data_IF_367721813814
#
_entry.id   IF_367721813814
#
_cell.length_a   1.000
_cell.length_b   1.000
_cell.length_c   1.000
_cell.angle_alpha   90.00
_cell.angle_beta   90.00
_cell.angle_gamma   90.00
#
_symmetry.space_group_name_H-M   'P 1'
#
loop_
_entity.id
_entity.type
_entity.pdbx_description
1 polymer ?
#
# COMPACT_ATOMS: atom_id res chain seq x y z
N UNK A 1 10.39 -84.69 -24.29
CA UNK A 1 10.58 -83.27 -25.18
C UNK A 1 10.56 -82.61 -24.20
N UNK A 2 11.75 -81.75 -23.98
CA UNK A 2 11.73 -80.69 -23.18
C UNK A 2 12.00 -79.82 -24.00
N UNK A 3 11.14 -78.65 -23.60
CA UNK A 3 10.95 -77.24 -23.97
C UNK A 3 11.53 -76.27 -23.28
N UNK A 4 13.02 -75.52 -23.93
CA UNK A 4 14.07 -74.88 -23.48
C UNK A 4 13.11 -73.54 -23.51
N UNK A 5 12.67 -72.98 -22.25
CA UNK A 5 12.36 -71.49 -22.85
C UNK A 5 13.45 -70.61 -22.55
N UNK A 6 14.17 -69.71 -23.04
CA UNK A 6 15.05 -69.08 -22.98
C UNK A 6 14.88 -68.04 -22.45
N UNK A 7 14.67 -67.28 -21.42
CA UNK A 7 14.81 -66.34 -20.74
C UNK A 7 15.35 -65.08 -21.76
N UNK A 8 14.92 -64.22 -21.71
CA UNK A 8 15.43 -62.42 -22.81
C UNK A 8 15.79 -62.27 -21.57
N UNK A 9 17.33 -61.46 -22.02
CA UNK A 9 17.67 -60.88 -20.67
C UNK A 9 17.12 -59.46 -20.24
N UNK A 10 17.30 -59.62 -18.77
CA UNK A 10 16.58 -58.09 -18.07
C UNK A 10 17.11 -57.17 -18.82
N UNK A 11 16.93 -56.15 -19.60
CA UNK A 11 16.98 -55.23 -20.04
C UNK A 11 17.74 -53.89 -18.88
N UNK A 12 18.56 -53.85 -18.58
CA UNK A 12 18.79 -52.82 -17.15
C UNK A 12 18.52 -51.53 -17.92
N UNK A 13 17.05 -51.13 -17.30
CA UNK A 13 16.67 -49.60 -17.81
C UNK A 13 17.64 -48.79 -17.26
N UNK A 14 18.54 -47.78 -17.74
CA UNK A 14 19.18 -46.84 -17.55
C UNK A 14 18.88 -46.07 -16.37
N UNK A 15 18.80 -46.42 -15.08
CA UNK A 15 18.47 -45.03 -14.23
C UNK A 15 18.52 -43.74 -14.33
N UNK A 16 17.77 -43.29 -15.22
CA UNK A 16 18.06 -41.85 -15.75
C UNK A 16 18.34 -40.69 -14.89
N UNK A 17 19.53 -40.39 -14.66
CA UNK A 17 19.95 -39.04 -13.44
C UNK A 17 19.05 -38.56 -12.91
N UNK A 18 18.05 -38.15 -14.24
CA UNK A 18 16.68 -37.71 -13.74
C UNK A 18 15.56 -37.62 -12.52
N UNK A 19 15.69 -39.33 -12.78
CA UNK A 19 14.80 -40.00 -11.76
C UNK A 19 15.39 -40.16 -10.29
N UNK A 20 16.85 -39.79 -10.08
CA UNK A 20 17.77 -39.91 -8.81
C UNK A 20 17.84 -38.88 -8.56
N UNK A 21 17.52 -37.09 -9.28
CA UNK A 21 17.87 -36.36 -9.19
C UNK A 21 16.86 -35.60 -7.58
N UNK A 22 17.14 -35.58 -6.43
CA UNK A 22 16.79 -35.03 -5.86
C UNK A 22 15.75 -33.44 -6.07
N UNK A 23 14.48 -33.78 -6.43
CA UNK A 23 13.58 -32.32 -6.23
C UNK A 23 14.34 -31.32 -5.39
N UNK A 24 14.88 -30.58 -5.53
CA UNK A 24 15.80 -29.46 -4.79
C UNK A 24 14.45 -28.25 -4.65
N UNK A 25 13.20 -28.80 -4.28
CA UNK A 25 12.37 -27.57 -4.37
C UNK A 25 12.78 -26.89 -3.16
N UNK A 26 13.12 -25.56 -3.32
CA UNK A 26 14.02 -24.67 -2.52
C UNK A 26 13.42 -24.23 -1.28
N UNK A 27 12.17 -24.78 -1.29
CA UNK A 27 11.16 -24.21 0.04
C UNK A 27 11.75 -25.57 0.82
N UNK A 28 12.47 -24.93 2.08
CA UNK A 28 12.31 -26.21 3.08
C UNK A 28 11.47 -25.80 3.71
N UNK A 29 10.68 -26.85 4.17
CA UNK A 29 9.23 -27.16 5.11
C UNK A 29 9.46 -26.12 6.18
N UNK A 30 10.93 -26.44 6.87
CA UNK A 30 11.20 -26.15 8.13
C UNK A 30 11.16 -24.61 8.44
N UNK A 31 11.24 -23.71 7.30
CA UNK A 31 10.80 -22.31 7.11
C UNK A 31 8.83 -21.82 7.00
N UNK A 32 8.42 -22.99 6.61
CA UNK A 32 6.99 -22.25 6.89
C UNK A 32 6.84 -22.09 8.27
N UNK A 33 5.78 -20.89 8.36
CA UNK A 33 5.33 -20.59 9.52
C UNK A 33 3.99 -21.42 9.72
N UNK A 34 4.34 -21.74 11.55
CA UNK A 34 3.52 -22.91 12.36
C UNK A 34 2.30 -21.71 12.82
N UNK A 35 1.50 -22.63 14.21
CA UNK A 35 0.66 -22.02 15.15
C UNK A 35 1.45 -20.88 15.76
N UNK A 36 0.76 -20.91 16.68
CA UNK A 36 1.05 -19.85 17.97
C UNK A 36 1.87 -20.33 18.75
N UNK A 37 3.58 -20.36 19.09
CA UNK A 37 3.66 -21.07 20.51
C UNK A 37 3.86 -20.43 22.00
N UNK A 38 3.17 -21.73 22.64
CA UNK A 38 2.63 -21.64 23.90
C UNK A 38 3.56 -21.86 24.81
N UNK A 39 4.61 -22.58 24.86
CA UNK A 39 5.69 -23.11 25.76
C UNK A 39 7.18 -22.18 25.13
N UNK A 40 7.84 -22.08 26.46
CA UNK A 40 9.17 -21.73 26.02
C UNK A 40 10.05 -22.43 25.48
N UNK A 41 9.94 -23.00 25.09
CA UNK A 41 10.77 -24.40 23.96
C UNK A 41 10.28 -24.29 22.62
N UNK A 42 9.30 -23.99 22.85
CA UNK A 42 8.10 -23.36 21.21
C UNK A 42 8.96 -22.24 20.81
N UNK A 43 8.99 -21.32 21.85
CA UNK A 43 9.26 -20.35 22.01
C UNK A 43 10.79 -19.84 21.00
N UNK A 44 11.89 -20.81 21.73
CA UNK A 44 12.84 -21.00 21.28
C UNK A 44 13.32 -21.23 19.96
N UNK A 45 12.74 -22.71 19.53
CA UNK A 45 12.86 -23.28 18.51
C UNK A 45 12.48 -22.07 17.21
N UNK A 46 11.31 -21.17 17.52
CA UNK A 46 10.17 -20.36 16.67
C UNK A 46 11.50 -19.41 16.19
N UNK A 47 12.32 -18.79 17.37
CA UNK A 47 13.16 -17.64 17.60
C UNK A 47 14.59 -18.31 16.35
N UNK A 48 15.24 -19.11 16.63
CA UNK A 48 15.95 -20.14 15.94
C UNK A 48 15.81 -20.03 14.49
N UNK A 49 14.54 -20.93 14.05
CA UNK A 49 13.80 -20.48 13.04
C UNK A 49 13.67 -19.30 12.49
N UNK A 50 13.64 -18.07 12.90
CA UNK A 50 13.35 -17.14 12.19
C UNK A 50 14.64 -16.03 12.29
N UNK A 51 15.82 -16.98 12.83
CA UNK A 51 17.16 -16.22 13.01
C UNK A 51 17.45 -15.18 14.09
N UNK A 52 16.24 -15.16 14.79
CA UNK A 52 16.62 -14.17 15.74
C UNK A 52 17.08 -14.73 17.69
N UNK A 53 17.13 -13.79 18.12
CA UNK A 53 17.70 -14.02 19.36
C UNK A 53 16.82 -14.73 20.12
N UNK A 54 16.54 -15.75 21.52
CA UNK A 54 15.33 -15.79 21.56
C UNK A 54 14.61 -14.42 22.44
N UNK A 55 15.09 -13.75 23.33
CA UNK A 55 14.99 -12.31 23.69
C UNK A 55 14.20 -11.16 23.07
N UNK A 56 14.59 -11.38 21.74
CA UNK A 56 14.14 -10.43 20.98
C UNK A 56 12.77 -10.80 20.23
N UNK A 57 12.57 -12.33 20.16
CA UNK A 57 11.79 -13.19 19.40
C UNK A 57 10.40 -12.69 19.97
N UNK A 58 9.13 -12.08 20.05
CA UNK A 58 7.68 -12.02 20.26
C UNK A 58 6.74 -12.56 18.99
N UNK A 59 6.01 -13.07 19.66
CA UNK A 59 5.23 -13.68 18.48
C UNK A 59 3.93 -12.71 18.65
N UNK A 60 2.52 -12.30 17.30
CA UNK A 60 2.12 -11.42 17.85
C UNK A 60 0.49 -11.73 18.42
N UNK A 61 0.02 -11.47 19.14
CA UNK A 61 -0.77 -12.03 19.98
C UNK A 61 -2.05 -12.86 19.72
N UNK A 62 -2.74 -14.04 20.00
CA UNK A 62 -3.34 -15.35 19.33
C UNK A 62 -4.63 -14.54 19.61
N UNK A 63 -5.15 -13.47 18.66
CA UNK A 63 -6.55 -13.15 18.56
C UNK A 63 -7.34 -13.19 17.10
N UNK A 64 -6.76 -14.69 16.72
CA UNK A 64 -7.31 -14.96 15.36
C UNK A 64 -7.28 -14.70 14.22
N UNK A 65 -6.69 -13.49 14.11
CA UNK A 65 -6.26 -13.07 12.76
C UNK A 65 -4.87 -13.91 11.94
N UNK A 66 -4.46 -14.90 12.53
CA UNK A 66 -3.56 -16.42 11.58
C UNK A 66 -3.06 -15.95 11.48
N UNK A 67 -2.23 -14.86 12.52
CA UNK A 67 -0.14 -14.71 12.30
C UNK A 67 0.33 -15.99 12.42
N UNK A 68 -0.36 -16.91 13.47
CA UNK A 68 0.96 -17.96 14.39
C UNK A 68 1.94 -17.90 14.80
N UNK A 69 3.21 -18.59 14.65
CA UNK A 69 4.56 -18.28 14.90
C UNK A 69 5.37 -17.02 14.79
N UNK A 70 4.43 -16.39 13.66
CA UNK A 70 5.64 -15.25 12.79
C UNK A 70 6.30 -14.11 13.92
N UNK A 71 7.10 -13.64 13.71
CA UNK A 71 7.61 -12.34 14.63
C UNK A 71 7.43 -11.05 14.38
N UNK A 72 6.96 -10.50 15.72
CA UNK A 72 6.58 -8.92 15.45
C UNK A 72 7.53 -8.24 15.79
N UNK A 73 7.90 -7.73 14.54
CA UNK A 73 8.99 -6.67 14.64
C UNK A 73 8.54 -5.70 14.68
N UNK A 74 9.63 -4.53 15.39
CA UNK A 74 8.90 -3.50 15.87
C UNK A 74 8.64 -2.11 15.00
N UNK A 75 7.30 -1.53 15.03
CA UNK A 75 6.52 -0.99 13.98
C UNK A 75 7.44 0.18 13.05
N UNK A 76 8.48 -0.19 12.67
CA UNK A 76 9.58 1.03 12.26
C UNK A 76 9.46 0.82 10.50
N UNK A 77 9.15 2.30 9.68
CA UNK A 77 9.56 2.11 8.23
C UNK A 77 10.97 2.02 8.06
N UNK A 78 10.94 1.24 6.56
CA UNK A 78 12.31 1.13 5.73
C UNK A 78 13.33 2.33 5.72
N UNK A 79 12.47 3.24 6.00
CA UNK A 79 13.35 4.84 5.78
C UNK A 79 14.00 4.91 6.57
N UNK A 80 13.76 4.71 8.16
CA UNK A 80 14.55 4.70 9.14
C UNK A 80 16.09 4.09 9.37
N UNK A 81 16.17 2.97 8.44
CA UNK A 81 17.55 2.03 8.61
C UNK A 81 18.50 3.07 7.55
N UNK A 82 19.92 2.70 8.27
CA UNK A 82 21.06 3.47 7.62
C UNK A 82 21.03 2.95 6.31
N UNK A 83 20.98 3.86 4.98
CA UNK A 83 21.22 4.55 3.87
C UNK A 83 22.32 4.07 3.17
N UNK A 84 23.71 3.87 4.15
CA UNK A 84 24.82 4.17 4.15
C UNK A 84 25.48 2.97 4.15
N UNK A 85 24.77 2.02 4.73
CA UNK A 85 25.36 0.48 4.90
C UNK A 85 25.32 -0.33 3.74
N UNK A 86 25.91 -1.22 3.19
CA UNK A 86 26.08 -2.19 2.02
C UNK A 86 24.84 -2.99 2.39
N UNK A 87 23.73 -2.55 2.38
CA UNK A 87 22.70 -3.71 2.44
C UNK A 87 22.32 -4.84 0.71
N UNK A 88 22.37 -5.92 1.37
CA UNK A 88 22.19 -7.13 0.28
C UNK A 88 20.75 -6.95 -0.71
N UNK A 89 20.14 -6.43 -0.36
CA UNK A 89 19.50 -5.52 -1.29
C UNK A 89 18.86 -3.86 -0.98
N UNK A 90 19.71 -3.11 -2.08
CA UNK A 90 19.59 -1.73 -1.40
C UNK A 90 18.08 -1.02 -1.56
N UNK A 91 17.82 -1.66 -2.36
CA UNK A 91 16.49 -1.59 -2.63
C UNK A 91 15.08 -1.59 -1.55
N UNK A 92 15.64 -2.57 -1.08
CA UNK A 92 14.58 -2.60 -0.01
C UNK A 92 15.60 -2.76 1.53
N UNK A 93 16.55 -1.85 2.03
CA UNK A 93 17.22 -1.64 2.95
C UNK A 93 17.55 -2.78 3.68
N UNK A 94 17.38 -4.22 3.16
CA UNK A 94 17.60 -5.44 4.21
C UNK A 94 18.60 -6.09 3.66
N UNK A 95 19.07 -7.36 4.69
CA UNK A 95 19.90 -8.03 4.30
C UNK A 95 19.56 -9.55 4.10
N UNK A 96 20.00 -10.58 3.41
CA UNK A 96 19.61 -11.76 3.35
C UNK A 96 19.45 -12.35 4.48
N UNK A 97 18.36 -13.45 4.83
CA UNK A 97 17.90 -14.14 5.98
C UNK A 97 17.19 -13.58 7.09
N UNK A 98 17.35 -12.23 6.95
CA UNK A 98 16.41 -11.31 7.81
C UNK A 98 15.12 -11.44 7.89
N UNK A 99 14.29 -11.47 8.86
CA UNK A 99 12.72 -11.82 9.14
C UNK A 99 12.40 -10.32 8.48
N UNK A 100 11.32 -10.78 7.41
CA UNK A 100 10.47 -9.41 7.49
C UNK A 100 9.44 -8.84 8.29
N UNK A 101 8.79 -7.79 8.17
CA UNK A 101 7.91 -7.25 8.85
C UNK A 101 6.44 -7.77 8.29
N UNK A 102 5.32 -8.59 9.31
CA UNK A 102 4.33 -8.82 8.61
C UNK A 102 3.50 -7.83 8.06
N UNK A 103 3.14 -6.48 7.97
CA UNK A 103 3.23 -5.54 7.23
C UNK A 103 4.16 -5.07 6.05
N UNK A 104 4.78 -5.93 6.17
CA UNK A 104 6.19 -5.48 4.74
C UNK A 104 5.45 -4.80 3.77
N UNK A 105 4.46 -4.62 3.18
CA UNK A 105 3.20 -3.82 1.68
C UNK A 105 3.39 -2.52 2.28
N UNK A 106 3.61 -2.05 3.51
CA UNK A 106 2.71 -1.07 4.07
C UNK A 106 4.06 -0.14 4.66
N UNK A 107 4.70 -0.98 5.32
CA UNK A 107 6.53 0.03 5.86
C UNK A 107 7.20 0.11 4.83
N UNK A 108 7.21 -0.28 3.45
CA UNK A 108 8.34 -0.31 2.69
C UNK A 108 8.23 1.32 2.15
N UNK A 109 9.58 1.42 1.81
CA UNK A 109 10.19 2.88 1.83
C UNK A 109 9.81 4.26 1.02
N UNK A 110 8.50 3.55 0.24
CA UNK A 110 7.87 4.15 -1.39
C UNK A 110 6.43 4.25 -0.71
N UNK A 111 6.18 3.82 1.06
CA UNK A 111 5.15 3.57 1.30
C UNK A 111 4.50 4.56 2.71
N UNK A 112 4.34 3.60 4.27
CA UNK A 112 4.34 4.77 5.23
C UNK A 112 5.93 4.78 5.52
N UNK A 113 5.78 6.02 5.95
CA UNK A 113 6.93 6.30 7.21
C UNK A 113 6.31 5.88 8.52
N UNK A 114 6.33 4.57 9.51
CA UNK A 114 5.73 5.25 10.83
C UNK A 114 6.66 5.28 11.85
N UNK A 115 8.17 6.00 11.58
CA UNK A 115 8.96 6.13 12.40
C UNK A 115 9.65 7.68 11.98
N UNK A 116 8.87 8.36 11.24
CA UNK A 116 9.42 9.45 11.18
C UNK A 116 9.21 10.70 12.21
N UNK A 117 10.57 11.27 12.70
CA UNK A 117 10.38 12.48 13.75
C UNK A 117 10.37 13.56 13.00
N UNK A 118 8.81 13.98 13.41
CA UNK A 118 8.18 15.02 12.52
C UNK A 118 8.82 16.71 13.21
N UNK A 119 9.47 17.43 12.69
CA UNK A 119 9.85 18.91 13.27
C UNK A 119 8.85 19.36 13.87
N UNK A 120 7.62 19.13 13.48
CA UNK A 120 6.69 20.13 13.94
C UNK A 120 5.26 19.28 14.44
N UNK A 121 5.22 18.82 15.77
CA UNK A 121 3.95 18.46 16.03
C UNK A 121 2.65 17.62 14.86
N UNK A 122 2.31 16.74 14.79
CA UNK A 122 0.99 16.91 13.48
C UNK A 122 0.26 17.88 14.18
N UNK A 123 -0.69 17.94 15.33
CA UNK A 123 -2.06 18.71 15.69
C UNK A 123 -1.74 19.98 15.15
N UNK A 124 -0.37 20.85 15.21
CA UNK A 124 -0.13 22.08 14.90
C UNK A 124 -0.20 22.16 13.04
N UNK A 125 0.32 21.39 12.16
CA UNK A 125 0.50 21.32 10.85
C UNK A 125 -1.39 20.77 10.68
N UNK A 126 -1.89 20.22 11.40
CA UNK A 126 -3.43 19.78 10.98
C UNK A 126 -4.31 21.34 11.20
N UNK A 127 -3.72 21.94 12.46
CA UNK A 127 -4.37 23.58 12.98
C UNK A 127 -3.96 24.66 11.87
N UNK A 128 -2.79 24.53 11.34
CA UNK A 128 -2.12 25.54 10.14
C UNK A 128 -3.08 25.44 8.67
N UNK A 129 -2.95 24.28 8.58
CA UNK A 129 -3.68 24.21 6.87
C UNK A 129 -5.15 24.25 7.10
N UNK A 130 -5.96 23.85 8.18
CA UNK A 130 -7.50 24.21 8.03
C UNK A 130 -7.41 25.10 8.88
N UNK A 131 -6.83 26.31 9.26
CA UNK A 131 -6.49 27.93 9.99
C UNK A 131 -6.85 28.66 8.34
N UNK A 132 -5.43 27.96 7.52
CA UNK A 132 -5.41 28.99 6.38
C UNK A 132 -6.61 28.62 5.69
N UNK A 133 -7.27 27.83 5.58
CA UNK A 133 -8.41 26.94 4.56
C UNK A 133 -9.49 27.74 4.90
N UNK A 134 -9.88 27.90 6.36
CA UNK A 134 -10.79 28.64 6.87
C UNK A 134 -10.51 29.90 7.40
N UNK A 135 -9.57 30.70 7.13
CA UNK A 135 -9.22 31.86 7.41
C UNK A 135 -9.64 32.34 5.51
N UNK A 136 -9.33 31.36 4.81
CA UNK A 136 -9.24 32.03 2.94
C UNK A 136 -11.14 31.64 2.92
N UNK A 137 -11.64 31.13 3.01
CA UNK A 137 -13.05 30.74 3.13
C UNK A 137 -13.74 31.78 3.91
N UNK A 138 -13.70 32.69 5.42
CA UNK A 138 -13.97 33.22 5.80
C UNK A 138 -13.66 34.68 5.16
N UNK A 139 -12.53 34.98 4.60
CA UNK A 139 -12.79 36.23 3.88
C UNK A 139 -13.18 36.04 2.92
N UNK A 140 -13.39 35.28 1.95
CA UNK A 140 -14.33 35.19 0.89
C UNK A 140 -16.09 35.59 1.21
N UNK A 141 -16.30 34.43 2.34
CA UNK A 141 -17.95 35.24 2.92
C UNK A 141 -17.98 36.55 3.14
N UNK A 142 -16.81 37.21 3.97
CA UNK A 142 -17.03 38.69 4.53
C UNK A 142 -16.69 39.31 2.96
N UNK A 143 -16.02 39.11 2.40
CA UNK A 143 -15.80 40.43 0.87
C UNK A 143 -17.38 39.99 -0.01
N UNK A 144 -18.06 38.95 0.24
CA UNK A 144 -19.02 38.95 -0.65
C UNK A 144 -20.09 40.30 -0.60
N UNK A 145 -20.22 41.49 0.85
CA UNK A 145 -20.65 42.35 0.69
C UNK A 145 -20.58 43.39 0.07
N UNK A 146 -18.64 43.16 -0.30
CA UNK A 146 -18.17 44.28 -0.46
C UNK A 146 -17.66 43.78 -2.10
N UNK A 147 -18.40 43.52 -2.99
CA UNK A 147 -18.31 43.20 -4.56
C UNK A 147 -17.52 44.64 -5.15
N UNK A 148 -15.80 44.11 -5.37
CA UNK A 148 -16.11 44.94 -6.43
C UNK A 148 -15.88 44.84 -7.65
N UNK A 149 -16.95 46.04 -8.65
CA UNK A 149 -17.10 45.95 -9.99
C UNK A 149 -16.67 47.24 -10.46
N UNK A 150 -16.37 46.58 -12.13
CA UNK A 150 -16.05 47.84 -12.92
C UNK A 150 -17.28 48.73 -13.24
N UNK A 151 -17.42 50.00 -12.73
CA UNK A 151 -17.93 50.85 -13.10
C UNK A 151 -18.39 50.93 -14.57
N UNK A 152 -19.40 50.29 -15.38
CA UNK A 152 -19.93 49.43 -16.53
C UNK A 152 -21.04 50.09 -16.39
N UNK A 153 -21.58 50.36 -17.87
CA UNK A 153 -23.05 49.97 -17.88
C UNK A 153 -23.33 48.48 -17.94
N UNK A 154 -24.50 47.91 -17.74
CA UNK A 154 -24.99 46.53 -17.88
C UNK A 154 -24.87 46.05 -19.67
N UNK A 155 -24.58 44.89 -19.88
CA UNK A 155 -24.19 44.44 -21.35
C UNK A 155 -25.85 44.95 -22.14
N UNK A 156 -25.57 45.69 -23.04
CA UNK A 156 -26.86 45.82 -23.98
C UNK A 156 -27.15 44.78 -24.63
N UNK A 157 -28.49 43.68 -24.23
CA UNK A 157 -28.27 42.82 -25.07
C UNK A 157 -30.08 42.93 -25.00
N UNK A 158 -30.23 42.69 -26.68
CA UNK A 158 -31.86 42.45 -26.74
C UNK A 158 -32.56 41.85 -25.77
N UNK A 159 -33.73 42.17 -25.43
CA UNK A 159 -34.88 41.46 -24.92
C UNK A 159 -35.52 39.99 -25.26
N UNK A 160 -35.34 39.34 -24.90
CA UNK A 160 -36.06 38.14 -25.10
C UNK A 160 -37.26 38.11 -25.26
N UNK A 161 -38.04 37.61 -26.48
CA UNK A 161 -38.99 37.89 -27.03
C UNK A 161 -39.22 38.82 -27.28
N UNK A 162 -38.51 39.77 -27.30
CA UNK A 162 -38.86 41.10 -28.17
C UNK A 162 -38.45 41.23 -29.68
N UNK A 163 -38.63 41.50 -30.45
CA UNK A 163 -38.14 41.91 -31.87
C UNK A 163 -37.64 43.18 -32.01
N UNK A 164 -36.18 43.19 -31.90
CA UNK A 164 -35.39 43.89 -32.25
C UNK A 164 -35.10 44.78 -33.10
N UNK A 165 -35.00 43.93 -34.25
CA UNK A 165 -34.62 44.60 -36.00
C UNK A 165 -36.11 44.03 -36.99
N UNK A 166 -35.95 44.46 -37.67
CA UNK A 166 -36.70 44.48 -38.93
C UNK A 166 -36.94 43.43 -39.86
N UNK A 167 -35.53 42.45 -39.76
CA UNK A 167 -35.26 41.19 -39.80
C UNK A 167 -35.80 39.61 -39.62
N UNK A 168 -36.17 40.01 -38.04
CA UNK A 168 -36.86 39.05 -37.28
C UNK A 168 -37.93 38.01 -37.50
N UNK A 169 -38.06 37.27 -37.43
CA UNK A 169 -39.93 36.55 -37.65
C UNK A 169 -40.34 36.94 -36.52
N UNK A 170 -41.62 37.21 -36.29
CA UNK A 170 -42.37 37.53 -35.08
C UNK A 170 -42.42 36.25 -34.01
N UNK A 171 -41.54 36.06 -33.02
CA UNK A 171 -41.90 34.75 -32.03
C UNK A 171 -42.88 35.31 -31.91
N UNK A 172 -44.26 34.35 -31.42
CA UNK A 172 -45.39 34.34 -30.93
C UNK A 172 -45.31 34.05 -29.47
N UNK A 173 -45.14 34.84 -28.31
CA UNK A 173 -45.69 34.61 -26.98
C UNK A 173 -44.60 35.32 -25.81
N UNK A 174 -44.91 36.59 -25.54
CA UNK A 174 -45.75 36.73 -24.23
C UNK A 174 -45.74 38.23 -24.22
N UNK A 175 -46.63 38.80 -23.63
CA UNK A 175 -46.61 40.53 -23.54
C UNK A 175 -46.14 41.56 -22.98
N UNK A 176 -45.12 42.26 -24.15
CA UNK A 176 -43.70 43.08 -23.92
C UNK A 176 -44.86 44.01 -22.91
N UNK A 177 -43.76 44.47 -21.70
CA UNK A 177 -44.00 45.42 -20.92
C UNK A 177 -44.13 47.03 -21.44
N UNK A 178 -45.01 47.43 -22.37
CA UNK A 178 -44.96 49.35 -23.04
C UNK A 178 -44.17 49.61 -21.89
N UNK A 179 -43.68 50.34 -22.09
CA UNK A 179 -43.05 51.89 -21.23
C UNK A 179 -43.96 52.47 -21.29
#
# INVERSE_FOLDING_TARGET
MSFLIKSAPFRHFPLHPLVLAPKRTHWNKDYKPGPYPYSLEEKRLAAEKYNLHPAEYRAYPDDGFGRGDYPKLPDLGYESRDHHYPWDNPEHLRNFGEPLHAEFGLVRQDRLNVGVKMRYPLWLQVLQFFGAMLASAGLFWFFEKFKAFHPVIPTQCPEEGVTHYTFEPEEEGKPGKSK
#
